data_IF_946240308687
#
_entry.id   IF_946240308687
#
_cell.length_a   1.000
_cell.length_b   1.000
_cell.length_c   1.000
_cell.angle_alpha   90.00
_cell.angle_beta   90.00
_cell.angle_gamma   90.00
#
_symmetry.space_group_name_H-M   'P 1'
#
loop_
_entity.id
_entity.type
_entity.pdbx_description
1 polymer ?
#
# COMPACT_ATOMS: atom_id res chain seq x y z
N UNK A 1 3.98 44.71 24.20
CA UNK A 1 4.40 44.23 22.61
C UNK A 1 5.02 43.23 22.77
N UNK A 2 4.09 42.09 22.99
CA UNK A 2 4.39 40.59 23.16
C UNK A 2 4.30 40.09 21.70
N UNK A 3 5.36 39.59 21.20
CA UNK A 3 5.06 38.85 19.55
C UNK A 3 4.14 37.95 19.75
N UNK A 4 3.45 37.31 18.60
CA UNK A 4 2.95 36.12 19.06
C UNK A 4 3.65 34.91 18.74
N UNK A 5 3.43 33.95 19.76
CA UNK A 5 3.88 31.87 19.75
C UNK A 5 3.68 31.67 18.07
N UNK A 6 5.19 31.77 17.84
CA UNK A 6 4.56 30.96 16.28
C UNK A 6 4.07 29.07 16.05
N UNK A 7 2.88 28.78 16.08
CA UNK A 7 2.57 27.69 16.41
C UNK A 7 3.42 26.91 14.94
N UNK A 8 4.20 26.26 15.61
CA UNK A 8 5.11 24.98 14.77
C UNK A 8 4.40 23.78 13.97
N UNK A 9 4.50 23.94 12.49
CA UNK A 9 4.23 23.21 11.76
C UNK A 9 4.93 21.69 11.84
N UNK A 10 3.86 21.00 12.61
CA UNK A 10 4.23 19.25 13.00
C UNK A 10 3.00 18.69 13.42
N UNK A 11 2.00 18.67 12.10
CA UNK A 11 0.93 18.26 11.69
C UNK A 11 0.61 16.87 10.76
N UNK A 12 2.02 16.81 9.72
CA UNK A 12 2.07 16.10 8.68
C UNK A 12 2.81 14.62 8.88
N UNK A 13 3.58 14.24 10.00
CA UNK A 13 4.34 13.42 10.37
C UNK A 13 3.85 11.89 10.17
N UNK A 14 3.26 10.99 8.99
CA UNK A 14 3.36 9.65 9.51
C UNK A 14 3.86 9.17 10.64
N UNK A 15 3.26 8.50 11.58
CA UNK A 15 3.96 7.67 12.70
C UNK A 15 4.57 6.40 12.37
N UNK A 16 5.85 6.77 12.30
CA UNK A 16 7.42 5.53 12.17
C UNK A 16 7.27 4.19 13.31
N UNK A 17 5.94 5.03 14.36
CA UNK A 17 6.17 3.62 15.77
C UNK A 17 4.91 3.97 16.22
N UNK A 18 4.00 2.95 16.87
CA UNK A 18 3.25 2.73 17.59
C UNK A 18 2.63 1.66 18.19
N UNK A 19 1.32 1.65 19.00
CA UNK A 19 1.06 0.44 19.79
C UNK A 19 -0.54 0.17 19.47
N UNK A 20 -0.80 -1.11 19.23
CA UNK A 20 -1.98 -1.92 18.72
C UNK A 20 -2.06 -2.93 20.29
N UNK A 21 -2.85 -3.05 20.31
CA UNK A 21 -4.10 -4.85 21.52
C UNK A 21 -3.19 -5.83 21.16
N UNK A 22 -2.38 -6.02 21.97
CA UNK A 22 -1.37 -7.17 22.33
C UNK A 22 0.19 -6.53 21.32
N UNK A 23 0.33 -5.77 20.95
CA UNK A 23 1.97 -5.74 20.45
C UNK A 23 2.16 -3.74 20.33
N UNK A 24 3.54 -3.81 20.04
CA UNK A 24 4.21 -2.86 19.11
C UNK A 24 4.48 -2.73 18.13
N UNK A 25 4.51 -1.54 17.02
CA UNK A 25 5.64 -1.38 15.61
C UNK A 25 5.91 -0.54 15.77
N UNK A 26 7.27 -0.63 14.61
CA UNK A 26 8.18 0.63 14.36
C UNK A 26 8.73 -0.02 12.69
N UNK A 27 8.56 1.59 12.16
CA UNK A 27 8.79 1.59 10.56
C UNK A 27 10.35 1.85 10.64
N UNK A 28 11.31 1.23 9.72
CA UNK A 28 12.66 1.75 9.89
C UNK A 28 12.84 1.97 8.42
N UNK A 29 13.14 3.02 8.03
CA UNK A 29 13.33 3.52 6.58
C UNK A 29 14.94 3.41 6.28
N UNK A 30 15.51 2.78 5.06
CA UNK A 30 16.77 2.25 4.95
C UNK A 30 17.07 2.74 3.15
N UNK A 31 17.38 4.21 3.05
CA UNK A 31 17.19 3.97 1.30
C UNK A 31 15.74 3.96 0.98
N UNK A 32 15.75 3.28 -0.29
CA UNK A 32 14.64 3.04 -1.12
C UNK A 32 13.70 2.05 -0.25
N UNK A 33 13.65 1.27 0.99
CA UNK A 33 13.21 0.55 1.44
C UNK A 33 12.63 0.85 2.92
N UNK A 34 11.85 0.16 3.23
CA UNK A 34 11.08 0.58 4.60
C UNK A 34 11.24 -1.23 5.14
N UNK A 35 11.52 -1.48 6.36
CA UNK A 35 11.54 -2.58 7.37
C UNK A 35 10.35 -2.06 8.33
N UNK A 36 9.13 -3.32 8.44
CA UNK A 36 8.17 -3.38 9.90
C UNK A 36 8.86 -4.23 10.55
N UNK A 37 9.44 -3.62 11.71
CA UNK A 37 9.53 -4.26 13.11
C UNK A 37 8.07 -3.97 13.82
N UNK A 38 7.87 -5.52 14.25
CA UNK A 38 6.52 -5.54 15.36
C UNK A 38 6.99 -6.50 16.28
N UNK A 39 6.49 -6.37 17.66
CA UNK A 39 6.74 -6.77 18.98
C UNK A 39 5.28 -7.39 19.07
N UNK A 40 4.91 -8.86 19.67
CA UNK A 40 4.18 -9.24 19.48
C UNK A 40 3.95 -9.75 21.41
N UNK A 41 3.03 -9.66 21.98
CA UNK A 41 3.04 -10.01 23.52
C UNK A 41 2.67 -11.73 23.17
N UNK A 42 2.36 -12.45 24.54
CA UNK A 42 1.88 -13.90 24.40
C UNK A 42 0.45 -13.72 23.72
N UNK A 43 0.35 -14.48 22.81
CA UNK A 43 -0.95 -15.14 22.36
C UNK A 43 -1.31 -13.94 21.55
N UNK A 44 -0.83 -12.71 21.36
CA UNK A 44 -0.97 -11.47 20.56
C UNK A 44 -0.77 -11.82 19.05
N UNK A 45 -1.44 -11.92 17.82
CA UNK A 45 -1.30 -12.37 16.96
C UNK A 45 -1.50 -10.88 15.81
N UNK A 46 -1.14 -11.19 14.62
CA UNK A 46 -0.63 -10.34 13.50
C UNK A 46 -0.81 -11.18 12.30
N UNK A 47 -2.11 -10.86 11.28
CA UNK A 47 -1.91 -11.69 10.02
C UNK A 47 -0.83 -10.96 9.26
N UNK A 48 -0.36 -11.89 8.47
CA UNK A 48 0.60 -10.57 7.14
C UNK A 48 1.16 -12.22 6.44
N UNK A 49 1.70 -12.18 5.13
CA UNK A 49 2.15 -13.52 4.26
C UNK A 49 3.38 -13.59 4.83
N UNK A 50 3.90 -14.97 4.62
CA UNK A 50 4.81 -15.39 4.54
C UNK A 50 6.06 -15.27 4.34
N UNK A 51 5.92 -14.72 3.24
CA UNK A 51 6.89 -14.17 1.85
C UNK A 51 7.35 -12.98 2.23
N UNK A 52 6.80 -11.78 2.83
CA UNK A 52 6.88 -10.90 3.17
C UNK A 52 7.65 -10.72 4.85
N UNK A 53 7.89 -11.86 5.56
CA UNK A 53 8.62 -12.25 6.46
C UNK A 53 10.22 -12.04 6.52
N UNK A 54 10.89 -11.43 6.93
CA UNK A 54 12.32 -11.35 6.46
C UNK A 54 12.86 -11.96 8.08
N UNK A 55 12.61 -11.67 9.48
CA UNK A 55 13.19 -12.83 10.16
C UNK A 55 12.24 -12.76 11.38
N UNK A 56 12.08 -13.56 12.52
CA UNK A 56 11.43 -13.90 13.74
C UNK A 56 11.69 -13.59 14.64
N UNK A 57 11.58 -13.65 16.17
CA UNK A 57 12.08 -14.62 17.20
C UNK A 57 12.03 -15.91 17.23
N UNK A 58 12.28 -16.86 18.15
CA UNK A 58 12.21 -18.79 18.19
C UNK A 58 10.58 -18.53 18.78
N UNK A 59 10.51 -17.43 19.74
CA UNK A 59 9.35 -17.37 20.56
C UNK A 59 7.71 -17.45 19.43
N UNK A 60 8.22 -16.65 18.01
CA UNK A 60 7.04 -16.32 17.30
C UNK A 60 6.38 -17.79 16.33
N UNK A 61 5.20 -17.89 15.91
CA UNK A 61 4.98 -19.38 15.88
C UNK A 61 3.65 -18.84 14.80
N UNK A 62 3.81 -19.34 13.80
CA UNK A 62 2.89 -18.99 12.66
C UNK A 62 2.30 -20.18 12.27
N UNK A 63 1.16 -20.10 11.62
CA UNK A 63 -0.03 -20.75 11.58
C UNK A 63 -0.46 -20.03 10.25
N UNK A 64 -1.27 -21.55 9.52
CA UNK A 64 -2.35 -21.15 7.84
C UNK A 64 -3.23 -20.63 8.70
N UNK A 65 -4.02 -19.22 8.31
CA UNK A 65 -4.98 -18.76 8.92
C UNK A 65 -6.40 -19.18 8.02
N UNK A 66 -6.94 -20.73 8.63
CA UNK A 66 -8.26 -21.42 8.35
C UNK A 66 -9.18 -20.58 8.22
N UNK A 67 -9.64 -19.65 8.74
CA UNK A 67 -10.38 -18.47 8.67
C UNK A 67 -10.85 -18.05 6.95
N UNK A 68 -9.95 -18.07 6.79
CA UNK A 68 -9.55 -17.38 5.45
C UNK A 68 -10.16 -18.60 3.99
N UNK A 69 -9.91 -19.51 4.48
CA UNK A 69 -10.44 -21.30 3.51
C UNK A 69 -11.84 -21.01 3.60
N UNK A 70 -12.80 -20.69 4.51
CA UNK A 70 -13.97 -20.94 4.04
C UNK A 70 -14.70 -19.40 3.54
N UNK A 71 -13.92 -18.34 3.28
CA UNK A 71 -14.46 -17.60 2.47
C UNK A 71 -13.82 -16.97 1.47
N UNK A 72 -12.69 -18.41 0.81
CA UNK A 72 -12.61 -18.60 -0.18
C UNK A 72 -13.39 -18.97 -1.20
N UNK A 73 -14.16 -19.81 -0.70
CA UNK A 73 -15.29 -20.37 -1.39
C UNK A 73 -16.18 -19.15 -1.94
N UNK A 74 -16.25 -17.94 -1.79
CA UNK A 74 -17.05 -17.30 -1.92
C UNK A 74 -16.70 -16.06 -2.28
N UNK A 75 -15.39 -15.41 -1.78
CA UNK A 75 -14.50 -14.23 -2.14
C UNK A 75 -13.31 -14.85 -2.52
N UNK A 76 -12.86 -14.27 -3.94
CA UNK A 76 -11.40 -14.77 -4.33
C UNK A 76 -10.05 -14.30 -3.78
N UNK A 77 -10.03 -14.03 -2.55
CA UNK A 77 -8.71 -12.68 -2.11
C UNK A 77 -7.91 -14.26 -1.48
N UNK A 78 -6.65 -14.15 -2.17
CA UNK A 78 -5.08 -14.84 -1.58
C UNK A 78 -4.36 -14.32 -0.68
N UNK A 79 -4.40 -13.14 -0.48
CA UNK A 79 -3.35 -12.30 -0.22
C UNK A 79 -3.25 -12.09 1.20
N UNK A 80 -3.93 -13.08 2.40
CA UNK A 80 -3.00 -13.08 3.81
C UNK A 80 -3.34 -14.54 4.39
N UNK A 81 -2.55 -15.37 4.26
CA UNK A 81 -2.80 -16.66 4.22
C UNK A 81 -2.11 -17.30 5.72
N UNK A 82 -1.37 -16.52 6.75
CA UNK A 82 -0.68 -16.63 7.96
C UNK A 82 -1.08 -15.76 9.06
N UNK A 83 -1.14 -16.22 10.24
CA UNK A 83 -1.27 -15.74 11.54
C UNK A 83 -0.15 -15.56 12.36
N UNK A 84 0.82 -15.27 12.09
CA UNK A 84 2.17 -14.58 13.19
C UNK A 84 1.44 -14.33 15.13
N UNK A 85 2.29 -15.52 16.04
CA UNK A 85 1.38 -15.47 16.89
C UNK A 85 2.51 -15.41 18.28
N UNK A 86 2.51 -14.55 18.90
CA UNK A 86 3.70 -14.11 19.92
C UNK A 86 3.99 -15.16 21.17
N UNK A 87 4.69 -14.80 21.93
CA UNK A 87 5.41 -13.66 22.00
C UNK A 87 6.75 -13.49 21.12
N UNK A 88 7.49 -12.72 21.14
CA UNK A 88 8.18 -11.86 20.20
C UNK A 88 8.66 -11.01 19.24
N UNK A 89 9.43 -10.77 18.88
CA UNK A 89 9.58 -9.98 17.52
C UNK A 89 9.21 -10.33 15.89
N UNK A 90 8.73 -9.72 14.90
CA UNK A 90 8.57 -10.27 13.63
C UNK A 90 9.03 -8.95 13.16
N UNK A 91 10.06 -9.22 11.88
CA UNK A 91 10.45 -8.14 10.94
C UNK A 91 10.15 -8.52 9.43
N UNK A 92 9.41 -7.71 8.99
CA UNK A 92 8.69 -7.60 7.85
C UNK A 92 9.39 -7.03 6.52
N UNK A 93 9.06 -7.09 5.61
CA UNK A 93 9.76 -5.91 4.51
C UNK A 93 8.72 -6.05 3.00
N UNK A 94 8.24 -5.18 2.94
CA UNK A 94 7.46 -5.57 1.38
C UNK A 94 8.48 -5.53 -0.30
N UNK A 95 7.76 -6.49 -0.52
CA UNK A 95 8.17 -6.88 -1.57
C UNK A 95 8.33 -5.67 -2.76
N UNK A 96 8.13 -5.03 -2.19
CA UNK A 96 8.31 -3.64 -3.68
C UNK A 96 9.16 -2.86 -2.71
N UNK A 97 9.97 -1.84 -3.98
CA UNK A 97 10.61 -0.61 -3.40
C UNK A 97 9.53 0.80 -2.95
N UNK A 98 10.06 0.57 -1.59
CA UNK A 98 8.68 2.06 -1.07
C UNK A 98 9.08 2.07 0.18
N UNK A 99 7.86 2.91 0.77
CA UNK A 99 7.51 2.85 2.44
C UNK A 99 6.29 1.93 2.92
N UNK A 100 6.18 2.43 4.21
CA UNK A 100 4.96 1.63 4.90
C UNK A 100 3.87 2.36 5.61
N UNK A 101 3.11 3.03 4.98
CA UNK A 101 2.30 3.64 6.01
C UNK A 101 1.13 2.71 6.74
N UNK A 102 1.49 3.10 8.08
CA UNK A 102 0.26 2.47 9.30
C UNK A 102 -0.87 3.21 9.11
N UNK A 103 -2.13 2.71 8.69
CA UNK A 103 -3.56 2.90 9.34
C UNK A 103 -4.08 2.54 10.25
N UNK A 104 -4.42 3.69 11.32
CA UNK A 104 -5.08 3.17 12.70
C UNK A 104 -6.80 3.13 12.34
N UNK A 105 -7.18 1.70 12.23
CA UNK A 105 -8.54 1.80 12.46
C UNK A 105 -9.28 1.67 13.54
N UNK A 106 -10.44 2.54 13.97
CA UNK A 106 -10.89 3.50 15.11
C UNK A 106 -12.48 2.20 15.27
N UNK A 107 -12.59 1.56 14.20
CA UNK A 107 -13.57 0.74 14.47
C UNK A 107 -15.27 1.52 13.68
N UNK A 108 -14.65 2.75 13.35
CA UNK A 108 -16.27 3.53 13.16
C UNK A 108 -16.04 3.62 11.48
N UNK A 109 -14.57 4.13 10.94
CA UNK A 109 -14.47 4.78 9.72
C UNK A 109 -13.64 3.68 8.95
N UNK A 110 -13.99 3.53 7.55
CA UNK A 110 -13.32 2.51 6.83
C UNK A 110 -12.51 3.28 5.47
N UNK A 111 -11.87 2.41 5.67
CA UNK A 111 -10.42 2.47 4.61
C UNK A 111 -10.33 1.52 3.14
N UNK A 112 -10.44 2.43 1.79
CA UNK A 112 -9.96 1.30 0.98
C UNK A 112 -8.49 1.57 0.53
N UNK A 113 -7.79 0.70 0.28
CA UNK A 113 -6.36 0.08 -0.30
C UNK A 113 -6.31 0.16 -1.43
N UNK A 114 -5.31 0.45 -2.09
CA UNK A 114 -5.36 0.20 -3.82
C UNK A 114 -5.03 -1.51 -4.27
N UNK A 115 -4.35 -1.89 -5.06
CA UNK A 115 -4.34 -2.72 -5.67
C UNK A 115 -3.04 -3.98 -5.10
N UNK A 116 -2.36 -3.31 -4.46
CA UNK A 116 -1.43 -3.94 -3.94
C UNK A 116 -1.61 -4.20 -2.74
N UNK A 117 -2.93 -4.15 -2.03
CA UNK A 117 -3.25 -4.53 -0.48
C UNK A 117 -2.33 -4.43 0.58
N UNK A 118 -2.73 -4.69 1.79
CA UNK A 118 -1.80 -4.19 2.62
C UNK A 118 -0.71 -5.58 3.09
N UNK A 119 0.82 -5.44 4.06
CA UNK A 119 1.81 -5.65 3.99
C UNK A 119 1.04 -6.86 5.22
N UNK A 120 0.58 -6.14 6.38
CA UNK A 120 0.23 -6.90 7.58
C UNK A 120 -0.95 -6.27 8.29
N UNK A 121 -1.78 -6.86 9.28
CA UNK A 121 -2.99 -5.90 9.68
C UNK A 121 -2.92 -7.14 11.03
N UNK A 122 -3.63 -6.36 11.98
CA UNK A 122 -3.78 -6.81 13.66
C UNK A 122 -4.95 -7.90 13.30
N UNK A 123 -5.22 -8.58 14.12
CA UNK A 123 -6.20 -9.77 14.40
C UNK A 123 -8.03 -9.26 14.46
N UNK A 124 -8.04 -7.83 14.37
CA UNK A 124 -9.44 -7.41 14.73
C UNK A 124 -9.78 -6.46 13.39
N UNK A 125 -8.69 -6.32 12.48
CA UNK A 125 -8.61 -6.00 11.35
C UNK A 125 -9.45 -6.68 10.18
N UNK A 126 -10.48 -6.30 9.58
CA UNK A 126 -11.59 -7.01 8.50
C UNK A 126 -11.28 -6.68 7.16
N UNK A 127 -10.40 -7.38 6.28
CA UNK A 127 -10.60 -7.22 5.35
C UNK A 127 -11.09 -7.90 3.86
N UNK A 128 -12.19 -6.88 3.28
CA UNK A 128 -13.13 -7.51 1.97
C UNK A 128 -12.41 -6.91 0.44
N UNK A 129 -11.57 -7.67 -0.39
CA UNK A 129 -11.95 -7.75 -1.94
C UNK A 129 -13.58 -7.15 -2.50
N UNK A 130 -13.23 -6.44 -3.28
CA UNK A 130 -14.08 -5.49 -4.20
C UNK A 130 -13.42 -5.53 -5.26
N UNK A 131 -14.30 -6.15 -6.22
CA UNK A 131 -13.92 -5.95 -7.80
C UNK A 131 -15.00 -4.88 -8.13
N UNK A 132 -14.45 -3.95 -9.03
CA UNK A 132 -15.34 -2.75 -9.11
C UNK A 132 -15.86 -3.04 -10.28
N UNK A 133 -16.78 -3.02 -10.25
CA UNK A 133 -18.18 -3.43 -11.32
C UNK A 133 -17.99 -1.86 -12.71
N UNK A 134 -17.83 -1.13 -12.12
CA UNK A 134 -18.20 -0.18 -13.01
C UNK A 134 -16.79 -0.53 -14.49
N UNK A 135 -15.86 -1.23 -14.52
CA UNK A 135 -14.86 -1.35 -16.17
C UNK A 135 -14.61 -2.86 -16.69
N UNK A 136 -15.94 -3.79 -16.19
CA UNK A 136 -16.42 -4.77 -16.57
C UNK A 136 -16.76 -4.85 -18.68
N UNK A 137 -17.20 -3.40 -18.99
CA UNK A 137 -17.57 -3.23 -20.26
C UNK A 137 -16.54 -2.21 -20.77
N UNK A 138 -15.27 -1.41 -20.51
CA UNK A 138 -14.54 -0.80 -20.85
C UNK A 138 -13.23 -1.32 -21.39
N UNK A 139 -13.55 -2.15 -22.13
CA UNK A 139 -12.09 -2.75 -23.65
C UNK A 139 -10.78 -2.73 -22.82
N UNK A 140 -10.01 -4.02 -22.77
CA UNK A 140 -8.97 -4.06 -22.46
C UNK A 140 -7.76 -3.70 -21.40
N UNK A 141 -8.31 -3.08 -20.32
CA UNK A 141 -7.86 -2.52 -19.14
C UNK A 141 -8.16 -3.41 -17.63
N UNK A 142 -6.89 -3.57 -16.91
CA UNK A 142 -7.28 -4.69 -15.74
C UNK A 142 -8.51 -4.17 -14.89
N UNK A 143 -8.60 -5.48 -14.33
CA UNK A 143 -10.04 -4.94 -13.27
C UNK A 143 -9.26 -4.36 -11.84
N UNK A 144 -9.64 -3.46 -12.04
CA UNK A 144 -9.80 -2.54 -10.31
C UNK A 144 -9.60 -3.16 -9.23
N UNK A 145 -8.96 -3.80 -8.99
CA UNK A 145 -9.62 -4.83 -7.37
C UNK A 145 -8.96 -3.67 -6.46
N UNK A 146 -9.68 -3.35 -5.80
CA UNK A 146 -9.34 -2.48 -4.37
C UNK A 146 -9.77 -3.46 -2.53
N UNK A 147 -9.52 -3.08 -2.04
CA UNK A 147 -9.44 -3.75 -0.57
C UNK A 147 -10.41 -2.66 0.64
N UNK A 148 -11.67 -2.92 0.84
CA UNK A 148 -12.14 -2.45 2.09
C UNK A 148 -11.30 -3.00 3.34
N UNK A 149 -10.69 -1.71 3.89
CA UNK A 149 -10.12 -1.91 5.53
C UNK A 149 -11.59 -1.48 6.54
N UNK A 150 -12.08 -2.49 7.73
CA UNK A 150 -12.36 -2.08 8.90
C UNK A 150 -12.47 -2.57 10.03
N UNK A 151 -13.18 -2.46 10.82
CA UNK A 151 -12.42 -2.94 12.41
C UNK A 151 -11.55 -1.91 13.05
N UNK A 152 -11.14 -2.51 14.32
CA UNK A 152 -10.17 -2.12 15.54
C UNK A 152 -8.83 -2.25 15.18
N UNK A 153 -8.01 -1.61 14.93
CA UNK A 153 -6.66 -1.87 14.83
C UNK A 153 -5.78 -1.09 13.76
N UNK A 154 -4.36 -1.95 13.67
CA UNK A 154 -3.80 -1.48 12.48
C UNK A 154 -3.83 -2.24 10.89
N UNK A 155 -3.69 -1.08 10.13
CA UNK A 155 -3.62 -2.08 8.57
C UNK A 155 -1.93 -1.24 8.22
N UNK A 156 -1.35 -2.20 8.01
CA UNK A 156 0.36 -1.65 7.68
C UNK A 156 0.02 -1.68 5.84
N UNK A 157 0.74 -0.69 5.47
CA UNK A 157 0.11 -0.72 3.68
C UNK A 157 1.57 0.01 2.82
N UNK A 158 1.75 -1.09 2.03
CA UNK A 158 3.01 -0.70 1.59
C UNK A 158 3.30 0.22 0.18
N UNK A 159 3.98 1.31 0.01
CA UNK A 159 4.27 2.17 -0.88
C UNK A 159 5.26 2.12 -2.12
N UNK A 160 4.83 1.89 -3.39
CA UNK A 160 5.76 2.07 -4.11
C UNK A 160 6.92 3.64 -4.11
N UNK A 161 7.91 3.49 -4.02
CA UNK A 161 8.44 4.96 -3.72
C UNK A 161 7.91 5.46 -2.35
N UNK A 162 8.89 6.65 -2.66
CA UNK A 162 8.10 7.59 -1.48
C UNK A 162 6.66 7.87 -1.35
N UNK A 163 5.93 8.22 -0.43
CA UNK A 163 4.59 8.61 0.50
C UNK A 163 4.34 9.84 0.57
N UNK A 164 2.93 10.22 0.20
CA UNK A 164 2.15 11.53 0.82
C UNK A 164 1.20 11.52 1.11
N UNK A 165 0.59 12.27 2.54
CA UNK A 165 -1.07 12.40 3.07
C UNK A 165 -1.49 13.32 2.39
N UNK A 166 -2.68 13.11 2.25
CA UNK A 166 -3.66 14.62 1.92
C UNK A 166 -4.68 14.72 2.41
N UNK A 167 -4.89 15.88 3.42
CA UNK A 167 -6.08 15.68 4.03
C UNK A 167 -6.91 16.33 3.52
N UNK A 168 -8.55 15.79 3.18
CA UNK A 168 -9.02 16.90 2.55
C UNK A 168 -10.56 17.25 3.64
N UNK A 169 -10.69 18.98 3.52
CA UNK A 169 -11.45 19.08 4.03
C UNK A 169 -12.98 18.97 3.66
N UNK A 170 -14.33 19.54 4.11
CA UNK A 170 -15.16 19.37 3.58
C UNK A 170 -14.99 20.26 2.02
N UNK A 171 -15.52 20.00 0.92
CA UNK A 171 -15.69 20.32 -0.39
C UNK A 171 -14.73 20.52 -0.94
N UNK A 172 -13.31 20.20 -0.41
CA UNK A 172 -11.85 20.18 -0.93
C UNK A 172 -11.52 18.79 -2.21
N UNK A 173 -11.43 19.39 -3.18
CA UNK A 173 -11.26 18.38 -4.46
C UNK A 173 -10.11 18.10 -4.84
N UNK A 174 -9.38 16.51 -4.41
CA UNK A 174 -8.18 16.10 -5.24
C UNK A 174 -8.41 15.25 -6.24
N UNK A 175 -7.57 15.33 -7.46
CA UNK A 175 -7.42 15.24 -8.27
C UNK A 175 -6.07 13.89 -8.89
N UNK A 176 -6.52 12.47 -8.75
CA UNK A 176 -4.79 11.53 -8.15
C UNK A 176 -5.15 11.09 -9.18
N UNK A 177 -4.21 10.63 -9.96
CA UNK A 177 -3.89 9.48 -10.53
C UNK A 177 -3.85 8.21 -10.28
N UNK A 178 -4.80 7.21 -11.02
CA UNK A 178 -5.06 5.86 -10.17
C UNK A 178 -3.79 4.86 -9.85
N UNK A 179 -2.46 5.21 -10.62
CA UNK A 179 -1.78 3.87 -10.40
C UNK A 179 -0.49 4.95 -9.56
N UNK A 180 -1.33 6.29 -8.68
CA UNK A 180 -0.35 6.65 -7.43
C UNK A 180 -1.10 6.59 -6.43
N UNK A 181 -2.41 5.88 -6.19
CA UNK A 181 -3.17 5.70 -5.20
C UNK A 181 -2.67 3.80 -4.30
N UNK A 182 -2.56 4.76 -2.89
CA UNK A 182 -2.40 3.58 -1.95
C UNK A 182 -3.21 3.11 -0.98
N UNK A 183 -3.93 4.30 -0.89
CA UNK A 183 -5.27 4.50 0.45
C UNK A 183 -6.07 5.41 0.38
N UNK A 184 -7.27 5.94 0.79
CA UNK A 184 -8.27 6.97 0.93
C UNK A 184 -9.20 6.30 1.55
N UNK A 185 -9.83 7.01 2.72
CA UNK A 185 -11.39 7.21 3.47
C UNK A 185 -12.45 7.95 3.05
N UNK A 186 -11.86 9.08 2.10
CA UNK A 186 -13.32 10.19 1.30
C UNK A 186 -14.02 9.60 0.07
N UNK A 187 -15.13 10.26 -0.23
CA UNK A 187 -15.90 10.05 -1.56
C UNK A 187 -14.99 10.18 -2.45
N UNK A 188 -15.14 9.06 -3.36
CA UNK A 188 -14.38 9.14 -4.74
C UNK A 188 -15.15 8.84 -6.13
N UNK A 189 -14.56 9.27 -6.89
CA UNK A 189 -15.11 8.71 -8.70
C UNK A 189 -14.04 8.48 -9.18
N UNK A 190 -14.14 7.67 -10.22
CA UNK A 190 -12.92 7.41 -11.54
C UNK A 190 -13.77 8.49 -12.29
N UNK A 191 -12.89 9.43 -13.30
CA UNK A 191 -12.89 9.53 -14.84
C UNK A 191 -12.20 9.20 -15.20
N UNK A 192 -12.54 8.67 -16.49
CA UNK A 192 -11.26 8.59 -17.56
C UNK A 192 -11.30 10.25 -18.61
N UNK A 193 -10.44 10.04 -19.32
CA UNK A 193 -9.73 11.00 -20.12
C UNK A 193 -10.33 10.66 -21.23
N UNK A 194 -10.83 11.81 -21.81
CA UNK A 194 -11.12 11.59 -23.37
C UNK A 194 -9.83 11.04 -24.24
N UNK A 195 -8.73 11.26 -23.59
CA UNK A 195 -7.49 10.80 -24.41
C UNK A 195 -7.59 9.59 -23.93
N UNK A 196 -8.25 8.32 -23.33
CA UNK A 196 -7.77 7.23 -23.33
C UNK A 196 -6.88 6.67 -22.58
N UNK A 197 -5.54 7.46 -22.17
CA UNK A 197 -4.24 7.15 -21.97
C UNK A 197 -3.70 6.86 -20.22
N UNK A 198 -4.33 7.66 -19.52
CA UNK A 198 -5.19 8.04 -18.28
C UNK A 198 -6.73 8.12 -17.73
N UNK A 199 -6.33 7.22 -16.46
CA UNK A 199 -7.71 7.20 -15.36
C UNK A 199 -7.60 7.85 -14.11
N UNK A 200 -8.03 8.95 -14.01
CA UNK A 200 -7.72 9.95 -12.85
C UNK A 200 -8.71 9.76 -11.79
N UNK A 201 -9.07 9.58 -10.52
CA UNK A 201 -9.65 9.95 -9.43
C UNK A 201 -9.68 11.12 -8.97
N UNK A 202 -11.28 11.31 -8.53
CA UNK A 202 -11.39 12.85 -8.12
C UNK A 202 -12.29 11.81 -6.68
N UNK A 203 -10.98 12.95 -5.53
CA UNK A 203 -11.75 12.81 -4.57
C UNK A 203 -12.04 13.90 -3.64
N UNK A 204 -13.37 13.71 -2.98
CA UNK A 204 -13.95 15.00 -2.16
C UNK A 204 -14.11 14.50 -0.89
N UNK A 205 -13.38 15.44 -0.36
CA UNK A 205 -13.62 15.69 1.43
C UNK A 205 -14.68 15.83 1.91
N UNK A 206 -15.20 15.50 3.32
CA UNK A 206 -13.88 15.04 3.89
C UNK A 206 -13.26 13.87 4.48
N UNK A 207 -11.69 13.94 4.94
CA UNK A 207 -11.03 12.44 4.55
C UNK A 207 -9.77 12.56 4.17
N UNK A 208 -8.85 11.27 3.71
CA UNK A 208 -7.58 12.15 3.46
C UNK A 208 -7.15 10.77 2.74
N UNK A 209 -6.68 10.86 1.49
CA UNK A 209 -6.09 10.24 0.84
C UNK A 209 -4.12 10.12 0.69
N UNK A 210 -3.51 8.96 0.61
CA UNK A 210 -2.92 8.58 0.64
C UNK A 210 -1.80 8.06 -0.76
N UNK A 211 -0.99 9.06 -1.78
CA UNK A 211 -0.50 8.58 -2.82
C UNK A 211 1.27 8.37 -2.67
N UNK A 212 1.35 7.38 -3.84
CA UNK A 212 2.53 6.92 -3.82
C UNK A 212 3.42 8.07 -4.59
N UNK A 213 4.96 8.30 -4.80
CA UNK A 213 5.64 8.89 -5.70
C UNK A 213 5.95 7.92 -6.94
N UNK A 214 5.81 6.86 -7.22
CA UNK A 214 6.34 5.81 -8.09
C UNK A 214 5.27 5.37 -9.29
N UNK A 215 4.84 5.63 -10.34
CA UNK A 215 3.90 4.61 -10.89
C UNK A 215 4.02 3.33 -11.24
N UNK A 216 3.87 2.20 -11.27
CA UNK A 216 4.29 0.76 -11.04
C UNK A 216 4.72 0.48 -13.03
N UNK A 217 3.43 1.16 -13.62
CA UNK A 217 2.78 1.10 -14.98
C UNK A 217 4.16 2.04 -15.76
N UNK A 218 4.11 3.07 -15.29
CA UNK A 218 4.88 4.13 -15.78
C UNK A 218 6.68 3.56 -15.73
N UNK A 219 7.08 3.12 -14.51
CA UNK A 219 8.34 2.08 -14.01
C UNK A 219 8.36 1.30 -15.56
N UNK A 220 7.12 0.13 -15.21
CA UNK A 220 7.58 -0.85 -16.42
C UNK A 220 7.38 0.11 -17.98
N UNK A 221 6.65 0.70 -18.36
CA UNK A 221 7.31 1.22 -19.85
C UNK A 221 8.58 1.94 -19.40
N UNK A 222 9.04 2.59 -18.47
CA UNK A 222 10.11 3.15 -19.05
C UNK A 222 11.43 2.04 -18.89
N UNK A 223 11.29 0.25 -18.22
CA UNK A 223 12.16 -0.36 -18.32
C UNK A 223 11.86 -1.06 -19.57
N UNK A 224 10.70 -0.76 -20.33
CA UNK A 224 10.51 -1.73 -22.04
C UNK A 224 11.52 -0.51 -22.77
N UNK A 225 11.03 0.46 -22.40
CA UNK A 225 11.58 1.45 -23.37
C UNK A 225 13.14 1.39 -23.59
N UNK A 226 13.67 1.41 -22.35
CA UNK A 226 15.05 1.18 -22.04
C UNK A 226 15.90 -0.01 -22.91
N UNK A 227 15.22 -0.87 -22.85
CA UNK A 227 14.76 -2.09 -23.20
C UNK A 227 15.36 -2.25 -24.76
N UNK A 228 14.50 -1.82 -25.00
CA UNK A 228 14.08 -1.30 -26.91
C UNK A 228 14.94 -0.70 -27.12
N UNK A 229 15.07 0.35 -26.47
CA UNK A 229 16.21 1.49 -27.02
C UNK A 229 17.75 0.95 -27.24
N UNK A 230 18.07 0.17 -25.70
CA UNK A 230 19.67 -0.94 -26.11
C UNK A 230 19.30 -1.86 -26.98
N UNK A 231 18.80 -2.29 -27.05
CA UNK A 231 18.45 -3.07 -28.51
C UNK A 231 18.80 -2.78 -29.99
N UNK A 232 18.19 -1.52 -30.06
CA UNK A 232 18.41 -0.69 -31.34
C UNK A 232 19.92 -0.36 -31.59
N UNK A 233 20.45 0.56 -30.12
CA UNK A 233 21.66 0.30 -30.42
C UNK A 233 22.33 -0.48 -30.94
N UNK A 234 22.59 -1.39 -30.13
CA UNK A 234 23.47 -2.82 -30.10
C UNK A 234 23.16 -3.52 -31.87
N UNK A 235 21.82 -3.39 -32.62
CA UNK A 235 21.40 -3.70 -33.83
C UNK A 235 22.48 -2.33 -34.84
N UNK A 236 22.18 -1.36 -34.53
CA UNK A 236 22.93 -0.04 -35.58
C UNK A 236 24.44 -0.56 -35.77
N UNK A 237 25.17 -0.72 -34.12
CA UNK A 237 26.60 -0.85 -34.15
C UNK A 237 27.06 -2.19 -34.39
N UNK A 238 26.28 -2.77 -34.91
CA UNK A 238 26.67 -4.01 -35.66
C UNK A 238 26.86 -3.64 -37.50
N UNK A 239 26.28 -3.07 -37.57
CA UNK A 239 26.30 -2.48 -38.98
C UNK A 239 27.69 -1.15 -38.69
N UNK A 240 27.96 -0.73 -38.40
CA UNK A 240 29.29 -0.05 -38.10
C UNK A 240 30.68 -0.72 -38.58
N UNK A 241 31.13 -0.90 -39.85
CA UNK A 241 32.82 -1.24 -39.74
C UNK A 241 33.17 -1.06 -39.00
N UNK A 242 34.19 -1.64 -38.08
CA UNK A 242 35.47 -1.73 -37.44
C UNK A 242 36.18 -1.02 -37.87
N UNK A 243 36.23 0.47 -38.13
CA UNK A 243 37.24 0.96 -38.87
C UNK A 243 38.71 0.34 -37.95
N UNK A 244 39.37 -0.46 -39.22
CA UNK A 244 40.87 -1.01 -38.55
C UNK A 244 42.08 0.16 -39.28
#
# INVERSE_FOLDING_TARGET
>A
MTSPSQTTKDDFTIRLGGRFHGGSYKITRHGPSAFLSITLADDASLVANQDDMVAKSHGIVYKENFRFKLRKLLNDDPFFEYSFIGPGELLLAPSIWGDIVPIHLDGKTEWTIGKNGPLAMTDKVVKETRSQPIFQNLLHREAIFVYRVSGIGVVFVPSLGSMQQHELKKDDILVVNNGSLVAWNCRYEMKDTDTGDSIFCHFEGPGVVITQGLNALTLLKWSWNYKETKENIEETMKDYPNDE
#
